data_IF_878692354533
#
_entry.id   IF_878692354533
#
_cell.length_a   1.000
_cell.length_b   1.000
_cell.length_c   1.000
_cell.angle_alpha   90.00
_cell.angle_beta   90.00
_cell.angle_gamma   90.00
#
_symmetry.space_group_name_H-M   'P 1'
#
loop_
_entity.id
_entity.type
_entity.pdbx_description
1 polymer ?
#
# COMPACT_ATOMS: atom_id res chain seq x y z
N UNK A 1 -29.07 9.60 11.77
CA UNK A 1 -27.81 9.13 11.69
C UNK A 1 -28.13 7.98 11.67
N UNK A 2 -27.57 7.42 10.41
CA UNK A 2 -27.23 5.81 10.24
C UNK A 2 -26.33 5.05 10.92
N UNK A 3 -26.11 4.26 11.68
CA UNK A 3 -24.86 3.67 11.82
C UNK A 3 -24.20 2.94 11.27
N UNK A 4 -22.76 3.08 11.54
CA UNK A 4 -21.96 1.93 10.84
C UNK A 4 -22.05 1.05 10.71
N UNK A 5 -22.88 0.35 12.04
CA UNK A 5 -23.07 -1.35 11.13
C UNK A 5 -24.07 -1.37 10.36
N UNK A 6 -25.30 -0.37 10.72
CA UNK A 6 -26.42 -0.79 9.52
C UNK A 6 -25.86 -0.23 8.24
N UNK A 7 -25.25 0.40 8.23
CA UNK A 7 -24.27 0.62 6.32
C UNK A 7 -24.24 -0.58 6.35
N UNK A 8 -22.89 -1.42 6.72
CA UNK A 8 -22.36 -2.51 6.68
C UNK A 8 -22.81 -3.35 6.36
N UNK A 9 -24.26 -3.94 7.65
CA UNK A 9 -25.43 -4.99 7.06
C UNK A 9 -25.99 -4.79 5.70
N UNK A 10 -26.61 -3.23 5.23
CA UNK A 10 -26.66 -3.07 4.05
C UNK A 10 -26.10 -3.65 3.15
N UNK A 11 -24.99 -3.31 3.05
CA UNK A 11 -24.02 -3.56 2.08
C UNK A 11 -24.05 -5.00 1.65
N UNK A 12 -23.52 -5.74 3.12
CA UNK A 12 -23.68 -7.44 2.58
C UNK A 12 -24.93 -7.83 2.25
N UNK A 13 -25.90 -7.24 2.64
CA UNK A 13 -27.55 -7.83 2.18
C UNK A 13 -27.34 -7.47 0.53
N UNK A 14 -26.74 -6.24 -0.17
CA UNK A 14 -26.87 -6.01 -0.98
C UNK A 14 -25.54 -6.70 -2.07
N UNK A 15 -24.56 -7.07 -1.30
CA UNK A 15 -23.65 -7.89 -1.91
C UNK A 15 -23.99 -9.47 -2.30
N UNK A 16 -25.03 -10.02 -1.26
CA UNK A 16 -25.32 -11.47 -1.30
C UNK A 16 -26.30 -11.72 -2.68
N UNK A 17 -27.13 -10.63 -2.57
CA UNK A 17 -27.98 -10.77 -3.95
C UNK A 17 -27.61 -10.88 -5.32
N UNK A 18 -26.49 -10.21 -5.42
CA UNK A 18 -25.65 -10.50 -6.82
C UNK A 18 -24.68 -11.47 -6.61
N UNK A 19 -24.24 -11.95 -5.83
CA UNK A 19 -23.31 -13.01 -5.67
C UNK A 19 -23.61 -14.56 -6.64
N UNK A 20 -22.84 -14.55 -7.55
CA UNK A 20 -23.08 -15.83 -8.35
C UNK A 20 -23.05 -17.32 -7.63
N UNK A 21 -23.54 -17.54 -7.08
CA UNK A 21 -23.64 -18.61 -5.95
C UNK A 21 -24.65 -19.48 -6.15
N UNK A 22 -24.49 -21.05 -6.35
CA UNK A 22 -25.33 -22.13 -6.35
C UNK A 22 -26.84 -22.38 -5.75
N UNK A 23 -26.35 -21.57 -4.48
CA UNK A 23 -27.51 -21.56 -3.00
C UNK A 23 -27.74 -20.13 -2.48
N UNK A 24 -28.82 -19.46 -1.93
CA UNK A 24 -28.19 -18.28 -1.38
C UNK A 24 -27.80 -18.65 0.16
N UNK A 25 -26.61 -17.31 -0.15
CA UNK A 25 -25.89 -17.32 1.20
C UNK A 25 -26.63 -16.70 2.35
N UNK A 26 -26.11 -16.87 3.51
CA UNK A 26 -26.76 -16.22 4.59
C UNK A 26 -25.27 -15.64 5.22
N UNK A 27 -25.14 -14.07 5.73
CA UNK A 27 -24.55 -13.59 6.16
C UNK A 27 -24.72 -13.24 8.03
N UNK A 28 -23.39 -13.61 8.71
CA UNK A 28 -23.39 -13.38 10.09
C UNK A 28 -22.52 -12.54 9.89
N UNK A 29 -22.60 -11.12 11.20
CA UNK A 29 -21.68 -10.65 11.76
C UNK A 29 -20.23 -11.53 12.58
N UNK A 30 -19.78 -11.72 12.26
CA UNK A 30 -18.57 -11.99 12.74
C UNK A 30 -17.45 -10.88 13.96
N UNK A 31 -17.81 -11.32 15.21
CA UNK A 31 -17.08 -10.39 16.56
C UNK A 31 -15.56 -11.26 16.34
N UNK A 32 -14.66 -11.47 15.99
CA UNK A 32 -13.18 -11.80 16.71
C UNK A 32 -12.73 -12.09 15.41
N UNK A 33 -10.80 -11.63 15.62
CA UNK A 33 -9.83 -11.98 14.44
C UNK A 33 -9.36 -13.61 14.40
N UNK A 34 -9.67 -14.23 15.48
CA UNK A 34 -8.74 -15.53 15.34
C UNK A 34 -9.15 -16.78 14.84
N UNK A 35 -10.20 -16.53 14.29
CA UNK A 35 -10.99 -17.73 13.39
C UNK A 35 -10.59 -17.39 11.87
N UNK A 36 -10.38 -16.21 11.77
CA UNK A 36 -9.98 -15.85 10.20
C UNK A 36 -8.57 -16.05 9.76
N UNK A 37 -7.52 -16.28 10.76
CA UNK A 37 -5.66 -16.31 10.45
C UNK A 37 -5.33 -17.30 9.68
N UNK A 38 -6.51 -18.68 9.50
CA UNK A 38 -5.64 -19.98 9.26
C UNK A 38 -6.60 -19.97 7.15
N UNK A 39 -7.26 -19.27 7.14
CA UNK A 39 -7.86 -19.35 5.81
C UNK A 39 -8.05 -18.12 4.50
N UNK A 40 -7.13 -17.30 4.56
CA UNK A 40 -6.92 -16.21 3.83
C UNK A 40 -6.67 -16.40 2.53
N UNK A 41 -6.86 -17.07 1.60
CA UNK A 41 -5.69 -17.44 0.30
C UNK A 41 -5.91 -15.92 -0.05
N UNK A 42 -5.98 -16.29 -1.45
CA UNK A 42 -6.72 -14.78 -2.61
C UNK A 42 -8.03 -13.54 -2.58
N UNK A 43 -8.07 -13.27 -1.85
CA UNK A 43 -9.22 -12.54 -1.56
C UNK A 43 -9.44 -11.37 -3.12
N UNK A 44 -10.47 -11.11 -3.05
CA UNK A 44 -10.92 -9.85 -4.53
C UNK A 44 -10.82 -8.74 -3.17
N UNK A 45 -10.57 -7.22 -3.79
CA UNK A 45 -10.96 -6.47 -3.27
C UNK A 45 -11.19 -5.23 -4.11
N UNK A 46 -11.66 -3.81 -3.64
CA UNK A 46 -12.28 -2.64 -3.66
C UNK A 46 -12.52 -1.95 -3.02
N UNK A 47 -11.88 -0.94 -3.64
CA UNK A 47 -12.18 0.70 -3.11
C UNK A 47 -13.45 1.00 -3.48
N UNK A 48 -14.27 2.04 -2.91
CA UNK A 48 -14.87 2.63 -2.81
C UNK A 48 -14.74 3.97 -2.55
N UNK A 49 -14.67 5.06 -3.68
CA UNK A 49 -14.69 6.32 -2.99
C UNK A 49 -16.02 7.06 -3.34
N UNK A 50 -16.27 7.64 -2.52
CA UNK A 50 -17.93 8.79 -2.64
C UNK A 50 -17.94 9.69 -0.85
N UNK A 51 -19.14 10.07 -1.11
CA UNK A 51 -19.52 10.74 0.34
C UNK A 51 -18.93 9.83 1.38
N UNK A 52 -19.14 8.61 1.21
CA UNK A 52 -18.62 7.83 2.31
C UNK A 52 -17.55 6.84 1.88
N UNK A 53 -16.17 6.69 2.41
CA UNK A 53 -15.93 5.74 1.62
C UNK A 53 -15.46 4.92 1.96
N UNK A 54 -15.10 3.46 1.36
CA UNK A 54 -14.68 1.96 1.91
C UNK A 54 -13.81 1.52 1.10
N UNK A 55 -13.20 0.56 2.06
CA UNK A 55 -12.60 -0.87 1.57
C UNK A 55 -13.77 -1.68 1.80
N UNK A 56 -13.45 -2.58 0.54
CA UNK A 56 -14.51 -4.07 0.51
C UNK A 56 -13.42 -5.08 -0.15
N UNK A 57 -13.49 -6.86 0.89
CA UNK A 57 -12.97 -7.43 0.74
C UNK A 57 -13.98 -8.63 0.40
N UNK A 58 -13.98 -9.73 -0.60
CA UNK A 58 -14.68 -10.64 -0.48
C UNK A 58 -13.68 -12.24 -0.70
N UNK A 59 -13.60 -13.46 0.01
CA UNK A 59 -12.95 -14.41 -0.04
C UNK A 59 -14.30 -15.70 -0.22
N UNK A 60 -14.04 -16.53 -0.86
CA UNK A 60 -15.12 -17.69 -1.17
C UNK A 60 -13.61 -18.85 -0.95
N UNK A 61 -14.41 -19.94 -0.16
CA UNK A 61 -13.39 -20.74 0.24
C UNK A 61 -13.27 -21.82 -0.93
N UNK A 62 -14.75 -21.72 -1.74
CA UNK A 62 -14.33 -23.39 -2.87
C UNK A 62 -14.71 -22.05 -4.66
N UNK A 63 -14.00 -22.46 -5.38
CA UNK A 63 -13.94 -22.01 -6.33
C UNK A 63 -15.58 -22.79 -7.86
N UNK A 64 -15.82 -24.14 -6.80
CA UNK A 64 -16.53 -25.09 -7.82
C UNK A 64 -18.40 -24.03 -6.97
N UNK A 65 -18.51 -23.40 -6.19
CA UNK A 65 -20.09 -22.03 -5.89
C UNK A 65 -19.70 -21.64 -6.63
N UNK A 66 -19.06 -20.97 -7.77
CA UNK A 66 -18.59 -20.05 -8.45
C UNK A 66 -19.02 -20.40 -10.26
N UNK A 67 -19.04 -21.96 -10.19
CA UNK A 67 -19.31 -22.57 -11.39
C UNK A 67 -20.94 -22.60 -11.81
N UNK A 68 -21.69 -22.57 -10.95
CA UNK A 68 -23.23 -22.96 -11.33
C UNK A 68 -23.64 -21.74 -12.21
N UNK A 69 -23.30 -20.32 -12.24
CA UNK A 69 -23.48 -19.19 -12.67
C UNK A 69 -23.11 -18.88 -14.35
N UNK A 70 -22.02 -19.71 -14.52
CA UNK A 70 -21.56 -19.34 -15.61
C UNK A 70 -21.84 -20.32 -16.77
N UNK A 71 -22.81 -20.91 -16.96
CA UNK A 71 -22.96 -22.20 -18.49
C UNK A 71 -22.15 -22.51 -18.83
N UNK A 72 -21.03 -22.53 -18.58
CA UNK A 72 -20.24 -23.42 -19.52
C UNK A 72 -18.66 -23.94 -18.96
N UNK A 73 -17.81 -24.82 -19.85
CA UNK A 73 -17.02 -25.19 -19.42
C UNK A 73 -15.89 -24.17 -18.85
N UNK A 74 -14.85 -25.34 -18.41
CA UNK A 74 -13.95 -24.50 -17.42
C UNK A 74 -13.25 -23.53 -17.75
N UNK A 75 -13.51 -22.68 -16.56
CA UNK A 75 -13.41 -20.77 -16.99
C UNK A 75 -12.50 -20.28 -17.36
N UNK A 76 -12.36 -19.73 -18.65
CA UNK A 76 -11.62 -18.54 -18.77
C UNK A 76 -11.74 -16.93 -18.24
N UNK A 77 -12.58 -16.93 -17.20
CA UNK A 77 -13.08 -15.71 -16.35
C UNK A 77 -12.39 -15.29 -15.30
N UNK A 78 -11.92 -14.60 -15.39
CA UNK A 78 -10.98 -14.40 -13.41
C UNK A 78 -11.78 -14.08 -12.49
N UNK A 79 -11.22 -14.89 -11.40
CA UNK A 79 -12.39 -14.33 -9.95
C UNK A 79 -13.23 -12.84 -9.93
N UNK A 80 -11.70 -12.00 -10.27
CA UNK A 80 -12.13 -10.10 -10.07
C UNK A 80 -13.61 -9.79 -10.93
N UNK A 81 -13.55 -10.69 -12.28
CA UNK A 81 -14.65 -10.08 -13.43
C UNK A 81 -15.55 -10.79 -12.90
N UNK A 82 -16.12 -11.89 -11.91
CA UNK A 82 -16.90 -12.69 -11.81
C UNK A 82 -17.57 -12.01 -10.16
N UNK A 83 -16.83 -11.72 -9.25
CA UNK A 83 -17.51 -10.56 -8.10
C UNK A 83 -17.48 -9.29 -8.27
N UNK A 84 -16.96 -8.78 -9.16
CA UNK A 84 -16.90 -7.10 -9.64
C UNK A 84 -18.43 -6.87 -9.29
N UNK A 85 -19.75 -7.45 -10.62
CA UNK A 85 -20.73 -7.34 -10.32
C UNK A 85 -21.45 -7.41 -8.30
N UNK A 86 -21.49 -7.95 -7.45
CA UNK A 86 -21.80 -8.31 -6.26
C UNK A 86 -21.07 -7.12 -5.06
N UNK A 87 -19.61 -6.34 -5.69
CA UNK A 87 -18.72 -5.85 -4.99
C UNK A 87 -19.46 -4.61 -5.15
N UNK A 88 -20.10 -4.10 -6.82
CA UNK A 88 -20.52 -2.75 -7.33
C UNK A 88 -21.86 -2.79 -6.74
N UNK A 89 -22.70 -3.72 -6.44
CA UNK A 89 -23.66 -4.17 -5.68
C UNK A 89 -23.88 -3.44 -4.54
N UNK A 90 -22.56 -4.07 -3.61
CA UNK A 90 -22.45 -3.73 -2.05
C UNK A 90 -21.91 -1.95 -1.91
N UNK A 91 -21.17 -1.85 -2.68
CA UNK A 91 -20.97 -0.37 -3.05
C UNK A 91 -21.87 0.95 -3.32
N UNK A 92 -22.96 0.15 -3.91
CA UNK A 92 -24.01 1.24 -4.30
C UNK A 92 -24.50 1.38 -3.33
N UNK A 93 -25.08 0.93 -2.01
CA UNK A 93 -25.34 1.28 -0.24
C UNK A 93 -24.84 2.17 -0.15
N UNK A 94 -23.49 2.71 -0.45
CA UNK A 94 -22.68 3.84 -0.05
C UNK A 94 -23.01 5.14 0.07
N UNK A 95 -23.78 5.04 -1.07
CA UNK A 95 -24.38 6.19 -1.99
C UNK A 95 -23.76 6.66 -3.39
N UNK A 96 -23.89 7.90 -4.04
CA UNK A 96 -22.42 8.15 -5.01
C UNK A 96 -21.26 8.32 -4.59
N UNK A 97 -20.88 7.48 -6.07
CA UNK A 97 -19.11 7.24 -5.58
C UNK A 97 -18.56 6.43 -7.02
N UNK A 98 -17.66 6.19 -6.72
CA UNK A 98 -17.38 5.16 -8.19
C UNK A 98 -16.55 4.24 -7.29
N UNK A 99 -16.25 2.74 -7.73
CA UNK A 99 -16.02 1.61 -7.33
C UNK A 99 -14.51 1.83 -8.02
N UNK A 100 -13.37 1.88 -7.65
CA UNK A 100 -11.78 1.22 -8.36
C UNK A 100 -12.06 -0.48 -8.78
N UNK A 101 -11.15 -0.34 -9.39
CA UNK A 101 -10.92 -1.97 -9.97
C UNK A 101 -10.85 -2.99 -8.99
N UNK A 102 -11.58 -3.66 -9.65
CA UNK A 102 -11.12 -5.42 -8.53
C UNK A 102 -9.80 -6.23 -8.73
N UNK A 103 -9.11 -6.22 -7.22
CA UNK A 103 -7.97 -6.92 -7.33
C UNK A 103 -8.03 -8.00 -6.57
N UNK A 104 -7.12 -9.37 -7.22
CA UNK A 104 -6.85 -10.55 -6.24
C UNK A 104 -5.53 -9.95 -5.36
N UNK A 105 -5.63 -9.76 -3.95
CA UNK A 105 -4.78 -9.83 -3.16
C UNK A 105 -4.99 -10.40 -2.02
N UNK A 106 -3.64 -10.59 -0.69
CA UNK A 106 -3.87 -10.94 0.49
C UNK A 106 -4.29 -9.84 1.10
N UNK A 107 -5.88 -9.46 1.56
CA UNK A 107 -6.44 -9.25 2.74
C UNK A 107 -6.73 -8.83 3.90
N UNK A 108 -5.78 -9.82 4.61
CA UNK A 108 -4.96 -10.14 5.54
C UNK A 108 -5.38 -8.81 6.68
N UNK A 109 -4.65 -7.57 6.05
CA UNK A 109 -4.69 -6.14 6.72
C UNK A 109 -5.86 -5.51 7.16
N UNK A 110 -7.04 -5.81 6.28
CA UNK A 110 -7.93 -5.49 6.07
C UNK A 110 -9.10 -6.08 7.39
N UNK A 111 -9.37 -7.22 6.90
CA UNK A 111 -9.75 -8.30 7.61
C UNK A 111 -9.26 -8.14 9.26
N UNK A 112 -8.28 -7.79 9.60
CA UNK A 112 -7.65 -7.81 10.84
C UNK A 112 -7.54 -6.58 11.38
N UNK A 113 -8.36 -5.57 10.62
CA UNK A 113 -8.13 -4.13 11.46
C UNK A 113 -9.31 -4.06 12.11
N UNK A 114 -9.02 -3.56 13.58
CA UNK A 114 -9.73 -3.02 14.24
C UNK A 114 -11.43 -2.30 13.95
N UNK A 115 -11.26 -1.55 13.21
CA UNK A 115 -12.23 -0.55 12.25
C UNK A 115 -13.21 -1.53 11.24
N UNK A 116 -12.97 -2.81 10.86
CA UNK A 116 -13.56 -3.38 9.87
C UNK A 116 -14.71 -4.14 10.16
N UNK A 117 -15.55 -4.53 9.57
CA UNK A 117 -16.50 -4.89 10.14
C UNK A 117 -16.50 -6.30 9.17
N UNK A 118 -16.59 -7.61 9.61
CA UNK A 118 -16.39 -8.95 8.85
C UNK A 118 -17.67 -9.76 8.99
N UNK A 119 -18.66 -10.49 8.41
CA UNK A 119 -19.46 -11.21 7.83
C UNK A 119 -18.58 -12.62 7.36
N UNK A 120 -19.59 -13.54 8.09
CA UNK A 120 -19.42 -15.28 7.74
C UNK A 120 -20.08 -15.27 6.69
N UNK A 121 -19.92 -15.55 5.74
CA UNK A 121 -20.60 -16.13 4.63
C UNK A 121 -21.01 -17.64 4.61
N UNK A 122 -22.68 -18.06 4.87
CA UNK A 122 -22.62 -19.33 4.62
C UNK A 122 -23.86 -19.81 4.16
N UNK A 123 -23.80 -21.26 3.21
CA UNK A 123 -24.91 -22.01 2.75
C UNK A 123 -25.45 -23.16 3.90
N UNK A 124 -26.28 -23.16 4.12
CA UNK A 124 -27.05 -24.36 4.84
C UNK A 124 -26.22 -24.53 6.00
N UNK A 125 -25.48 -23.53 6.41
CA UNK A 125 -24.92 -23.53 8.17
C UNK A 125 -23.20 -23.70 7.48
N UNK A 126 -22.72 -23.90 6.62
CA UNK A 126 -21.36 -24.55 6.17
C UNK A 126 -21.04 -22.94 5.33
N UNK A 127 -19.51 -22.38 6.44
CA UNK A 127 -18.91 -21.68 5.96
C UNK A 127 -18.13 -21.91 4.50
N UNK A 128 -19.15 -20.78 3.12
CA UNK A 128 -18.38 -21.09 1.76
C UNK A 128 -17.06 -19.66 1.79
N UNK A 129 -17.21 -18.83 3.00
CA UNK A 129 -16.54 -17.20 2.72
C UNK A 129 -16.88 -16.33 3.44
N UNK A 130 -16.12 -15.34 2.83
CA UNK A 130 -16.31 -14.12 3.95
C UNK A 130 -16.23 -12.77 3.63
N UNK A 131 -17.00 -11.62 3.87
CA UNK A 131 -17.09 -10.27 3.53
C UNK A 131 -16.71 -9.91 4.23
N UNK A 132 -15.32 -8.84 4.05
CA UNK A 132 -15.32 -7.48 4.88
C UNK A 132 -15.73 -5.79 4.44
N UNK A 133 -15.97 -4.82 5.24
CA UNK A 133 -15.88 -3.80 4.72
C UNK A 133 -15.97 -3.12 5.79
N UNK A 134 -14.95 -2.12 5.49
CA UNK A 134 -14.05 -0.57 6.24
C UNK A 134 -14.85 0.36 5.92
N UNK A 135 -15.59 1.32 6.77
CA UNK A 135 -16.51 2.60 6.35
C UNK A 135 -14.98 3.58 6.69
N UNK A 136 -14.37 4.49 5.87
CA UNK A 136 -13.65 5.78 6.23
C UNK A 136 -14.40 7.29 6.55
N UNK A 137 -14.79 7.37 7.62
CA UNK A 137 -15.48 8.49 7.82
C UNK A 137 -14.76 9.68 7.36
N UNK A 138 -15.15 10.59 6.61
CA UNK A 138 -14.72 11.74 6.38
C UNK A 138 -14.03 12.82 7.50
N UNK A 139 -13.09 13.19 7.78
CA UNK A 139 -11.79 13.67 8.23
C UNK A 139 -12.00 15.04 7.22
N UNK A 140 -11.99 16.52 7.66
CA UNK A 140 -11.93 17.19 7.06
C UNK A 140 -10.30 17.28 6.85
N UNK A 141 -9.69 17.31 5.05
CA UNK A 141 -8.34 17.52 4.50
C UNK A 141 -7.09 17.42 5.63
N UNK A 142 -7.05 16.19 6.13
CA UNK A 142 -5.58 15.72 6.99
C UNK A 142 -5.66 14.17 6.86
N UNK A 143 -4.77 13.44 5.79
CA UNK A 143 -4.70 12.05 6.16
C UNK A 143 -4.33 11.09 4.77
N UNK A 144 -3.21 11.26 4.25
CA UNK A 144 -2.94 10.30 3.66
C UNK A 144 -2.71 8.90 4.69
N UNK A 145 -2.03 7.67 4.06
CA UNK A 145 -1.39 6.70 4.88
C UNK A 145 -2.92 5.66 5.25
N UNK A 146 -2.83 4.45 5.23
CA UNK A 146 -2.31 3.72 4.31
C UNK A 146 -2.34 2.84 3.03
N UNK A 147 -3.69 3.28 2.39
CA UNK A 147 -3.58 2.05 1.07
C UNK A 147 -2.94 2.74 -0.14
N UNK A 148 -2.55 3.81 -0.14
CA UNK A 148 -1.60 4.79 -1.23
C UNK A 148 -0.34 3.54 -0.68
N UNK A 149 0.16 3.53 0.27
CA UNK A 149 1.24 2.84 0.83
C UNK A 149 1.40 1.37 0.07
N UNK A 150 0.43 0.17 -0.30
CA UNK A 150 0.46 -0.72 -0.25
C UNK A 150 0.73 -1.37 -1.75
N UNK A 151 0.16 -0.38 -2.83
CA UNK A 151 0.38 -0.32 -4.22
C UNK A 151 1.34 0.76 -4.69
N UNK A 152 1.80 1.58 -3.88
CA UNK A 152 3.08 2.23 -3.78
C UNK A 152 4.44 1.37 -3.28
N UNK A 153 4.23 0.47 -2.40
CA UNK A 153 4.59 -0.38 -1.84
C UNK A 153 5.34 -1.66 -2.49
N UNK A 154 4.00 -1.60 -3.88
CA UNK A 154 4.01 -2.82 -4.15
C UNK A 154 5.50 -2.46 -5.76
N UNK A 155 5.32 -1.39 -6.31
CA UNK A 155 5.59 -0.13 -7.21
C UNK A 155 6.88 0.51 -6.31
N UNK A 156 6.95 0.78 -5.16
CA UNK A 156 8.55 0.64 -4.29
C UNK A 156 9.45 -0.35 -4.11
N UNK A 157 8.57 -1.54 -3.96
CA UNK A 157 9.51 -2.92 -4.04
C UNK A 157 10.49 -2.65 -5.46
N UNK A 158 9.55 -2.75 -6.85
CA UNK A 158 10.91 -2.48 -7.66
C UNK A 158 11.47 -1.28 -7.96
N UNK A 159 11.46 -0.06 -7.50
CA UNK A 159 12.36 0.88 -7.12
C UNK A 159 13.71 0.17 -5.60
N UNK A 160 13.10 -0.67 -5.02
CA UNK A 160 14.49 -1.06 -4.08
C UNK A 160 15.21 -1.48 -4.27
N UNK A 161 15.89 -2.02 -6.12
CA UNK A 161 17.09 -2.45 -6.43
C UNK A 161 17.43 -1.39 -7.63
N UNK A 162 17.37 -0.05 -6.98
CA UNK A 162 17.92 0.83 -7.70
C UNK A 162 19.22 1.21 -7.11
N UNK A 163 20.34 0.81 -7.79
CA UNK A 163 21.41 1.55 -7.34
C UNK A 163 21.54 3.40 -7.89
N UNK A 164 22.09 3.93 -6.61
CA UNK A 164 22.04 5.08 -7.00
C UNK A 164 23.83 5.78 -6.19
N UNK A 165 24.19 6.54 -6.69
CA UNK A 165 25.77 6.94 -6.65
C UNK A 165 25.49 8.15 -5.40
N UNK A 166 25.81 7.55 -4.60
CA UNK A 166 26.29 8.32 -2.89
C UNK A 166 27.82 8.74 -3.37
N UNK A 167 27.80 10.43 -3.01
CA UNK A 167 29.19 10.85 -3.06
C UNK A 167 29.56 11.71 -1.31
N UNK A 168 30.50 11.25 -1.05
CA UNK A 168 30.59 12.06 0.29
C UNK A 168 31.48 12.94 -0.29
N UNK A 169 31.44 14.26 0.21
CA UNK A 169 32.20 15.58 -0.01
C UNK A 169 32.95 16.55 1.05
N UNK A 170 34.29 16.10 1.27
CA UNK A 170 35.02 17.02 2.46
C UNK A 170 34.71 18.38 2.19
N UNK A 171 34.78 19.17 1.28
CA UNK A 171 35.42 20.37 0.77
C UNK A 171 34.65 20.99 -1.21
N UNK A 172 34.77 21.77 -1.18
CA UNK A 172 34.95 22.40 -2.85
C UNK A 172 35.72 23.40 -2.58
N UNK A 173 36.22 24.10 -4.18
CA UNK A 173 37.63 25.32 -3.93
C UNK A 173 36.88 25.42 -5.62
N UNK A 174 36.80 27.15 -6.08
CA UNK A 174 36.56 27.29 -7.22
C UNK A 174 37.85 27.78 -7.73
N UNK A 175 38.60 27.13 -8.66
CA UNK A 175 40.06 27.77 -9.36
C UNK A 175 39.95 28.89 -10.80
N UNK A 176 40.66 29.51 -10.96
CA UNK A 176 40.57 29.82 -12.13
C UNK A 176 41.97 28.66 -13.41
N UNK A 177 41.21 28.49 -14.29
CA UNK A 177 41.52 27.50 -15.63
C UNK A 177 43.51 27.56 -15.41
N UNK A 178 43.75 28.54 -15.19
CA UNK A 178 45.31 28.46 -15.45
C UNK A 178 45.86 28.27 -13.72
N UNK A 179 45.34 28.15 -12.90
CA UNK A 179 45.74 27.30 -11.04
C UNK A 179 45.87 26.07 -11.57
N UNK A 180 44.51 25.43 -12.09
CA UNK A 180 44.40 24.25 -12.27
C UNK A 180 45.06 23.29 -12.91
N UNK A 181 45.75 23.72 -14.20
CA UNK A 181 46.87 23.79 -15.51
C UNK A 181 48.00 23.27 -14.57
N UNK A 182 48.50 24.95 -13.56
CA UNK A 182 49.86 24.69 -12.82
C UNK A 182 49.67 23.33 -11.65
N UNK A 183 48.82 22.82 -11.47
CA UNK A 183 48.16 20.95 -10.31
C UNK A 183 50.30 20.94 -10.52
N UNK A 184 50.99 20.39 -9.51
CA UNK A 184 51.63 19.33 -9.29
C UNK A 184 52.12 18.48 -8.32
N UNK A 185 52.24 17.39 -8.56
CA UNK A 185 52.55 16.74 -7.34
C UNK A 185 53.28 17.46 -6.01
N UNK A 186 52.43 17.54 -4.43
CA UNK A 186 52.74 18.23 -3.39
C UNK A 186 52.24 19.49 -3.29
N UNK A 187 51.51 20.08 -4.22
CA UNK A 187 50.65 21.15 -4.16
C UNK A 187 49.21 21.11 -3.12
N UNK A 188 49.50 22.30 -2.44
CA UNK A 188 48.32 21.76 -1.32
C UNK A 188 46.97 23.25 -1.97
N UNK A 189 45.81 22.55 -1.72
CA UNK A 189 44.69 23.42 -2.06
C UNK A 189 43.36 23.19 -1.36
N UNK A 190 43.34 24.72 -0.86
CA UNK A 190 42.20 24.97 0.53
C UNK A 190 40.98 24.79 -0.22
N UNK A 191 40.08 24.39 0.79
CA UNK A 191 38.51 23.94 0.61
C UNK A 191 38.21 25.06 1.53
N UNK A 192 36.44 24.88 1.04
CA UNK A 192 35.46 25.75 1.59
C UNK A 192 34.85 25.88 2.69
N UNK A 193 35.98 24.87 3.48
CA UNK A 193 35.06 23.72 4.17
C UNK A 193 36.20 23.98 5.64
N UNK A 194 35.72 24.25 6.88
CA UNK A 194 36.52 24.62 8.15
C UNK A 194 36.88 23.00 7.90
N UNK A 195 38.20 23.04 9.01
CA UNK A 195 38.78 21.54 9.56
C UNK A 195 37.38 21.33 10.60
N UNK A 196 36.96 19.96 10.67
CA UNK A 196 35.68 19.69 11.82
C UNK A 196 34.44 19.82 11.76
N UNK A 197 34.32 20.36 10.77
CA UNK A 197 32.48 20.70 10.15
C UNK A 197 31.94 19.42 9.30
N UNK A 198 30.89 18.85 9.45
CA UNK A 198 30.82 17.72 8.99
C UNK A 198 30.62 17.36 7.53
N UNK A 199 30.99 16.23 6.85
CA UNK A 199 30.95 16.37 4.73
C UNK A 199 29.67 16.78 4.58
N UNK A 200 29.55 16.40 3.42
CA UNK A 200 28.31 16.60 2.99
C UNK A 200 28.25 15.58 2.17
N UNK A 201 27.25 14.87 2.04
CA UNK A 201 26.49 13.48 1.55
C UNK A 201 25.41 14.09 0.38
N UNK A 202 26.05 13.52 -0.72
CA UNK A 202 24.98 13.89 -1.81
C UNK A 202 24.50 12.51 -2.52
N UNK A 203 23.49 12.56 -3.12
CA UNK A 203 22.82 10.87 -3.70
C UNK A 203 22.47 12.00 -5.36
N UNK A 204 23.05 11.50 -6.58
CA UNK A 204 23.21 11.50 -7.68
C UNK A 204 23.53 13.44 -7.78
N UNK A 205 24.38 13.88 -7.18
CA UNK A 205 24.82 15.20 -7.12
C UNK A 205 24.07 16.28 -6.04
N UNK A 206 22.25 15.65 -5.53
CA UNK A 206 21.83 16.29 -4.84
C UNK A 206 22.42 16.12 -3.14
N UNK A 207 22.33 17.31 -2.49
CA UNK A 207 22.72 17.02 -1.24
C UNK A 207 21.50 16.74 0.08
N UNK A 208 21.62 15.35 0.15
CA UNK A 208 20.84 14.95 1.24
C UNK A 208 21.13 14.60 2.79
N UNK A 209 22.30 14.68 3.06
CA UNK A 209 22.52 14.64 4.60
C UNK A 209 23.85 15.40 4.94
N UNK A 210 24.06 15.25 6.19
CA UNK A 210 25.52 15.81 6.93
C UNK A 210 25.96 14.72 7.25
N UNK A 211 27.32 14.48 7.62
CA UNK A 211 27.90 13.33 8.30
C UNK A 211 29.66 13.80 8.71
N UNK A 212 29.76 12.98 9.37
CA UNK A 212 31.33 13.13 10.22
C UNK A 212 32.20 11.99 9.46
N UNK A 213 33.77 12.38 9.13
CA UNK A 213 34.13 11.04 8.32
C UNK A 213 35.00 10.89 9.41
N UNK A 214 34.57 9.09 9.37
CA UNK A 214 35.35 8.13 10.58
C UNK A 214 36.18 7.38 9.93
N UNK A 215 36.65 6.07 10.64
CA UNK A 215 37.78 5.20 10.29
C UNK A 215 37.21 4.09 11.23
N UNK A 216 36.96 2.96 10.30
CA UNK A 216 36.55 1.64 10.57
C UNK A 216 37.44 0.89 9.95
N UNK A 217 37.85 0.04 10.56
CA UNK A 217 38.82 -1.18 10.34
C UNK A 217 39.48 -0.82 9.33
N UNK A 218 40.06 0.23 9.45
CA UNK A 218 41.34 1.10 8.46
C UNK A 218 40.72 1.65 7.23
N UNK A 219 39.24 0.98 7.31
CA UNK A 219 38.82 1.71 6.02
C UNK A 219 38.24 3.28 6.32
N UNK A 220 38.04 4.48 4.98
CA UNK A 220 37.14 5.14 5.35
C UNK A 220 35.60 4.97 5.48
N UNK A 221 34.77 5.64 6.61
CA UNK A 221 33.47 5.34 6.49
C UNK A 221 33.04 7.21 6.91
N UNK A 222 31.62 6.97 6.43
CA UNK A 222 30.91 8.49 7.33
C UNK A 222 29.83 7.71 7.77
N UNK A 223 29.99 9.10 9.14
CA UNK A 223 28.67 8.75 10.44
C UNK A 223 27.49 9.72 9.68
N UNK A 224 26.22 9.56 9.66
CA UNK A 224 24.82 10.51 9.17
C UNK A 224 24.77 10.85 10.65
N UNK A 225 25.15 12.43 10.42
CA UNK A 225 24.66 13.18 11.69
C UNK A 225 23.45 13.87 11.58
N UNK A 226 23.39 14.11 10.68
CA UNK A 226 21.89 15.03 10.25
C UNK A 226 21.62 14.34 8.98
N UNK A 227 19.64 14.01 8.62
CA UNK A 227 19.42 13.80 7.40
C UNK A 227 19.00 15.40 7.09
N UNK A 228 18.93 15.61 5.48
CA UNK A 228 17.95 16.99 5.19
C UNK A 228 16.36 16.47 4.48
N UNK A 229 15.81 16.70 5.18
CA UNK A 229 14.45 16.94 3.86
C UNK A 229 14.64 17.40 2.38
N UNK A 230 14.18 15.84 1.67
CA UNK A 230 14.26 16.17 0.31
C UNK A 230 13.20 16.87 0.47
N UNK A 231 12.68 17.50 0.61
CA UNK A 231 11.25 18.20 -0.02
C UNK A 231 10.98 18.67 -1.61
N UNK A 232 10.49 18.35 -1.97
CA UNK A 232 9.89 18.95 -3.21
C UNK A 232 11.05 18.33 -4.84
N UNK A 233 10.22 17.83 -5.86
CA UNK A 233 10.64 17.33 -7.62
C UNK A 233 10.96 16.29 -7.67
N UNK A 234 9.49 16.24 -7.83
CA UNK A 234 9.02 14.46 -8.80
C UNK A 234 6.94 15.83 -9.68
#
# INVERSE_FOLDING_TARGET
MISNQSVSEAAVDALLRVLPTAVPLHATAHSGSAALTARFGSSVVASFVGSSSADLAVVLMDASSLDAASGAAPSLVSSQDVLRPALESAASVLGIGVLGDSRVEDASTLFLADDTQVFELSAGGVVTGWFAIRLRSNGTIGGGSATINKAVLGNLGRINNVEMTLTVEIGRTRMAVRDVLSLEPGAVIELDRSAGAPADILLNGRLIAHGEIVVVDQDYAVRITQILDVVEGL
#
